data_IF_601847488919
#
_entry.id   IF_601847488919
#
_cell.length_a   1.000
_cell.length_b   1.000
_cell.length_c   1.000
_cell.angle_alpha   90.00
_cell.angle_beta   90.00
_cell.angle_gamma   90.00
#
_symmetry.space_group_name_H-M   'P 1'
#
loop_
_entity.id
_entity.type
_entity.pdbx_description
1 polymer ?
#
# COMPACT_ATOMS: atom_id res chain seq x y z
N UNK A 1 -13.27 26.83 50.68
CA UNK A 1 -12.79 27.40 49.69
C UNK A 1 -11.57 26.39 48.62
N UNK A 2 -12.67 25.54 48.08
CA UNK A 2 -11.87 24.62 47.30
C UNK A 2 -11.77 25.60 45.67
N UNK A 3 -10.49 25.78 45.10
CA UNK A 3 -10.24 25.77 44.41
C UNK A 3 -10.60 24.63 43.24
N UNK A 4 -11.48 25.23 42.52
CA UNK A 4 -11.73 24.43 41.16
C UNK A 4 -11.11 24.72 40.07
N UNK A 5 -9.85 23.67 39.96
CA UNK A 5 -9.09 23.57 38.67
C UNK A 5 -9.66 22.56 37.73
N UNK A 6 -10.56 23.28 37.27
CA UNK A 6 -10.67 22.86 36.21
C UNK A 6 -9.58 22.50 35.12
N UNK A 7 -8.90 21.82 34.93
CA UNK A 7 -8.26 21.72 33.73
C UNK A 7 -8.40 22.42 32.41
N UNK A 8 -8.14 23.13 31.42
CA UNK A 8 -8.48 23.98 30.09
C UNK A 8 -9.01 22.66 29.46
N UNK A 9 -10.33 22.68 29.96
CA UNK A 9 -11.37 21.83 29.17
C UNK A 9 -10.87 22.45 27.08
N UNK A 10 -10.45 21.29 27.00
CA UNK A 10 -10.51 20.95 25.25
C UNK A 10 -9.54 22.05 24.23
N UNK A 11 -8.46 21.86 24.17
CA UNK A 11 -7.85 21.86 23.42
C UNK A 11 -8.51 20.70 22.31
N UNK A 12 -9.42 20.41 21.28
CA UNK A 12 -10.08 19.44 20.63
C UNK A 12 -9.06 19.51 20.18
N UNK A 13 -8.14 18.22 19.99
CA UNK A 13 -7.50 18.23 18.83
C UNK A 13 -8.02 18.48 18.24
N UNK A 14 -7.49 19.04 16.99
CA UNK A 14 -8.14 19.61 15.76
C UNK A 14 -7.95 17.89 15.16
N UNK A 15 -9.40 17.80 15.22
CA UNK A 15 -9.88 16.91 14.08
C UNK A 15 -9.92 17.57 12.98
N UNK A 16 -8.70 17.04 11.93
CA UNK A 16 -8.11 16.71 10.64
C UNK A 16 -9.13 17.25 9.91
N UNK A 17 -10.52 17.97 10.07
CA UNK A 17 -11.25 18.45 9.17
C UNK A 17 -10.55 19.52 8.25
N UNK A 18 -9.83 18.81 7.33
CA UNK A 18 -8.98 19.40 6.24
C UNK A 18 -9.89 20.14 5.31
N UNK A 19 -10.09 21.92 5.47
CA UNK A 19 -11.06 22.60 4.62
C UNK A 19 -11.05 21.82 3.58
N UNK A 20 -12.28 21.78 3.54
CA UNK A 20 -12.97 20.95 1.60
C UNK A 20 -12.05 21.60 0.79
N UNK A 21 -11.31 22.79 0.61
CA UNK A 21 -10.37 22.91 -0.25
C UNK A 21 -9.29 22.10 -0.76
N UNK A 22 -8.63 21.39 0.54
CA UNK A 22 -7.33 20.71 0.53
C UNK A 22 -7.85 19.21 0.18
N UNK A 23 -8.85 19.01 0.74
CA UNK A 23 -9.41 17.52 0.40
C UNK A 23 -9.81 17.46 -1.43
N UNK A 24 -10.46 18.36 -1.94
CA UNK A 24 -10.40 18.89 -3.61
C UNK A 24 -8.54 18.41 -4.05
N UNK A 25 -8.13 19.55 -3.62
CA UNK A 25 -6.94 18.97 -3.73
C UNK A 25 -5.46 18.28 -3.95
N UNK A 26 -5.91 17.41 -3.06
CA UNK A 26 -5.49 16.53 -2.74
C UNK A 26 -6.63 15.33 -3.32
N UNK A 27 -7.41 15.14 -3.83
CA UNK A 27 -7.84 14.58 -4.59
C UNK A 27 -7.96 14.84 -6.36
N UNK A 28 -7.22 16.06 -6.74
CA UNK A 28 -6.63 16.48 -7.81
C UNK A 28 -5.96 15.82 -8.54
N UNK A 29 -4.61 16.00 -7.16
CA UNK A 29 -3.41 15.55 -6.96
C UNK A 29 -3.16 13.68 -7.04
N UNK A 30 -4.10 13.10 -6.60
CA UNK A 30 -3.90 11.32 -6.48
C UNK A 30 -4.77 11.52 -8.18
N UNK A 31 -5.57 11.89 -8.89
CA UNK A 31 -6.06 11.86 -9.82
C UNK A 31 -5.26 12.33 -11.16
N UNK A 32 -3.96 13.08 -10.68
CA UNK A 32 -3.13 13.86 -11.90
C UNK A 32 -1.82 12.84 -11.74
N UNK A 33 -1.90 12.31 -10.62
CA UNK A 33 -0.38 11.19 -10.45
C UNK A 33 -1.17 9.80 -11.24
N UNK A 34 -2.32 9.39 -10.85
CA UNK A 34 -2.85 8.36 -11.09
C UNK A 34 -2.93 8.27 -12.83
N UNK A 35 -3.25 9.27 -13.69
CA UNK A 35 -3.20 9.85 -14.37
C UNK A 35 -2.04 9.79 -15.22
N UNK A 36 -1.17 10.23 -14.94
CA UNK A 36 0.33 10.52 -14.94
C UNK A 36 0.86 8.90 -15.43
N UNK A 37 0.88 7.79 -14.13
CA UNK A 37 1.21 6.43 -14.54
C UNK A 37 0.47 6.06 -15.52
N UNK A 38 -0.58 5.64 -15.03
CA UNK A 38 -1.51 4.93 -15.74
C UNK A 38 -2.61 5.60 -16.91
N UNK A 39 -2.34 6.47 -16.92
CA UNK A 39 -3.22 7.10 -18.15
C UNK A 39 -2.87 6.90 -19.75
N UNK A 40 -1.56 6.59 -19.87
CA UNK A 40 -1.05 5.99 -20.93
C UNK A 40 -0.88 4.80 -21.23
N UNK A 41 -1.68 3.68 -20.61
CA UNK A 41 -2.41 2.65 -20.99
C UNK A 41 -3.89 3.16 -20.99
N UNK A 42 -4.25 3.87 -21.09
CA UNK A 42 -5.78 4.13 -21.28
C UNK A 42 -5.80 5.06 -22.89
N UNK A 43 -4.15 4.96 -23.88
CA UNK A 43 -4.56 5.57 -25.11
C UNK A 43 -4.63 4.27 -25.86
N UNK A 44 -5.17 4.73 -27.29
CA UNK A 44 -5.12 3.28 -28.50
C UNK A 44 -4.11 2.49 -29.08
N UNK A 45 -4.38 1.25 -28.64
CA UNK A 45 -3.28 0.69 -29.66
C UNK A 45 -3.25 -0.34 -27.85
N UNK A 46 -3.18 -0.08 -26.63
CA UNK A 46 -2.94 -0.63 -25.54
C UNK A 46 -4.09 -1.89 -25.35
N UNK A 47 -3.26 -3.30 -25.47
CA UNK A 47 -4.44 -4.41 -24.65
C UNK A 47 -2.92 -5.12 -23.51
N UNK A 48 -3.11 -4.92 -22.51
CA UNK A 48 -2.74 -5.48 -21.39
C UNK A 48 -3.09 -7.40 -21.55
N UNK A 49 -1.29 -7.73 -22.46
CA UNK A 49 -0.99 -8.92 -22.61
C UNK A 49 -1.23 -9.93 -21.53
N UNK A 50 -2.06 -10.01 -20.50
CA UNK A 50 -2.10 -11.25 -19.77
C UNK A 50 -3.43 -11.74 -20.29
N UNK A 51 -3.63 -13.05 -20.46
CA UNK A 51 -5.11 -13.71 -20.48
C UNK A 51 -6.57 -13.34 -20.91
N UNK A 52 -6.90 -12.17 -21.20
CA UNK A 52 -8.34 -11.69 -21.42
C UNK A 52 -8.83 -10.98 -22.35
N UNK A 53 -9.37 -12.36 -23.33
CA UNK A 53 -9.89 -11.74 -24.30
C UNK A 53 -11.18 -11.46 -23.93
N UNK A 54 -11.82 -10.25 -23.21
CA UNK A 54 -12.97 -9.21 -22.42
C UNK A 54 -13.64 -9.03 -24.10
N UNK A 55 -14.88 -9.50 -23.68
CA UNK A 55 -15.85 -8.68 -24.38
C UNK A 55 -15.92 -7.50 -24.84
N UNK A 56 -15.71 -7.60 -25.85
CA UNK A 56 -15.74 -5.86 -26.60
C UNK A 56 -16.99 -5.23 -27.25
N UNK A 57 -18.34 -6.61 -26.74
CA UNK A 57 -19.78 -5.70 -26.45
C UNK A 57 -20.32 -6.10 -24.99
N UNK A 58 -20.68 -5.33 -24.36
CA UNK A 58 -20.83 -5.59 -23.36
C UNK A 58 -22.50 -5.47 -23.30
N UNK A 59 -23.06 -6.55 -23.38
CA UNK A 59 -24.85 -6.81 -23.69
C UNK A 59 -25.06 -7.17 -22.14
N UNK A 60 -26.87 -7.05 -21.93
CA UNK A 60 -27.18 -7.79 -20.75
C UNK A 60 -27.67 -9.09 -21.18
N UNK A 61 -27.16 -9.32 -20.12
CA UNK A 61 -27.20 -10.95 -19.73
C UNK A 61 -28.84 -11.64 -19.63
N UNK A 62 -29.02 -12.46 -20.65
CA UNK A 62 -30.54 -12.66 -20.15
C UNK A 62 -30.73 -13.93 -19.25
N UNK A 63 -29.70 -14.18 -18.43
CA UNK A 63 -29.46 -14.86 -17.53
C UNK A 63 -29.27 -14.36 -16.14
N UNK A 64 -30.00 -15.14 -15.08
CA UNK A 64 -30.33 -14.95 -13.37
C UNK A 64 -28.66 -15.66 -12.88
N UNK A 65 -27.99 -14.46 -13.30
CA UNK A 65 -26.59 -15.08 -11.93
C UNK A 65 -26.03 -13.46 -10.86
N UNK A 66 -25.13 -13.76 -10.34
CA UNK A 66 -24.18 -12.89 -9.62
C UNK A 66 -23.47 -12.35 -10.10
N UNK A 67 -23.21 -12.34 -11.61
CA UNK A 67 -22.43 -11.09 -12.43
C UNK A 67 -23.49 -9.74 -12.97
N UNK A 68 -24.75 -10.06 -12.87
CA UNK A 68 -25.50 -9.64 -13.16
C UNK A 68 -25.12 -7.41 -12.92
N UNK A 69 -24.68 -7.27 -11.55
CA UNK A 69 -24.96 -6.40 -11.26
C UNK A 69 -23.35 -5.46 -11.99
N UNK A 70 -22.38 -6.07 -12.06
CA UNK A 70 -21.20 -6.18 -12.65
C UNK A 70 -21.39 -5.89 -14.45
N UNK A 71 -21.81 -6.71 -14.73
CA UNK A 71 -22.73 -6.95 -15.99
C UNK A 71 -23.40 -5.02 -16.92
N UNK A 72 -24.16 -4.92 -15.96
CA UNK A 72 -25.05 -3.70 -15.97
C UNK A 72 -24.52 -2.55 -15.98
N UNK A 73 -23.32 -3.08 -15.09
CA UNK A 73 -22.36 -1.48 -14.23
C UNK A 73 -21.04 -1.35 -15.49
N UNK A 74 -21.12 -2.19 -16.72
CA UNK A 74 -20.04 -2.81 -17.29
C UNK A 74 -20.87 -2.28 -19.14
N UNK A 75 -22.06 -2.81 -19.18
CA UNK A 75 -22.66 -1.92 -20.15
C UNK A 75 -23.14 -0.53 -20.18
N UNK A 76 -23.39 -0.59 -18.72
CA UNK A 76 -23.89 1.52 -18.69
C UNK A 76 -22.30 2.15 -19.19
N UNK A 77 -21.38 1.63 -18.37
CA UNK A 77 -19.64 1.84 -19.01
C UNK A 77 -19.62 1.70 -20.34
N UNK A 78 -19.78 0.99 -21.03
CA UNK A 78 -19.57 1.05 -22.55
C UNK A 78 -20.60 1.91 -23.46
N UNK A 79 -21.52 1.62 -23.05
CA UNK A 79 -22.02 2.97 -23.58
C UNK A 79 -21.86 4.23 -23.39
N UNK A 80 -21.81 4.57 -21.91
CA UNK A 80 -21.30 6.11 -21.95
C UNK A 80 -20.22 6.58 -22.69
N UNK A 81 -19.22 5.69 -22.45
CA UNK A 81 -17.19 5.74 -22.96
C UNK A 81 -17.08 5.01 -23.96
N UNK A 82 -17.98 4.27 -24.47
CA UNK A 82 -17.53 3.53 -25.95
C UNK A 82 -17.39 2.22 -24.90
N UNK A 83 -17.59 0.94 -25.86
CA UNK A 83 -17.16 -0.70 -25.46
C UNK A 83 -15.60 -0.56 -25.33
N UNK A 84 -14.82 0.08 -26.78
CA UNK A 84 -13.26 -0.39 -26.40
C UNK A 84 -12.25 0.39 -24.71
N UNK A 85 -13.29 1.73 -24.57
CA UNK A 85 -12.71 2.53 -23.19
C UNK A 85 -13.42 1.83 -22.44
N UNK A 86 -14.57 1.21 -22.00
CA UNK A 86 -14.97 0.42 -21.32
C UNK A 86 -14.46 -1.20 -21.03
N UNK A 87 -13.82 -1.77 -22.53
CA UNK A 87 -13.49 -2.52 -21.94
C UNK A 87 -11.63 -2.11 -21.01
N UNK A 88 -11.37 -1.82 -21.53
CA UNK A 88 -9.76 -1.01 -21.15
C UNK A 88 -9.83 -0.39 -19.77
N UNK A 89 -11.00 0.19 -19.36
CA UNK A 89 -11.22 0.17 -18.05
C UNK A 89 -11.86 -0.69 -17.01
N UNK A 90 -11.97 -2.13 -17.73
CA UNK A 90 -12.68 -3.31 -17.09
C UNK A 90 -11.49 -4.04 -16.89
N UNK A 91 -10.29 -4.55 -17.91
CA UNK A 91 -9.29 -4.68 -18.12
C UNK A 91 -7.79 -3.83 -16.69
N UNK A 92 -8.08 -2.63 -16.97
CA UNK A 92 -7.30 -2.12 -16.35
C UNK A 92 -8.14 -2.44 -14.89
N UNK A 93 -9.19 -2.15 -14.67
CA UNK A 93 -9.46 -2.60 -12.80
C UNK A 93 -9.49 -4.23 -12.82
N UNK A 94 -9.22 -4.90 -13.46
CA UNK A 94 -8.93 -6.44 -13.52
C UNK A 94 -7.82 -6.96 -13.50
N UNK A 95 -6.35 -6.30 -14.51
CA UNK A 95 -5.18 -6.35 -14.23
C UNK A 95 -4.47 -5.93 -13.13
N UNK A 96 -4.74 -4.18 -12.57
CA UNK A 96 -5.28 -3.98 -11.12
C UNK A 96 -5.65 -4.89 -10.86
N UNK A 97 -7.20 -5.27 -10.77
CA UNK A 97 -7.94 -6.11 -9.58
C UNK A 97 -7.19 -7.42 -9.37
N UNK A 98 -6.93 -8.45 -10.18
CA UNK A 98 -6.43 -9.80 -10.10
C UNK A 98 -5.11 -9.85 -9.56
N UNK A 99 -4.07 -9.08 -9.47
CA UNK A 99 -2.69 -9.61 -8.57
C UNK A 99 -2.32 -8.43 -8.24
N UNK A 100 -2.13 -6.73 -8.89
CA UNK A 100 -1.62 -5.54 -8.57
C UNK A 100 -2.74 -4.88 -7.34
N UNK A 101 -3.36 -4.60 -7.23
CA UNK A 101 -4.95 -3.78 -7.43
C UNK A 101 -4.70 -4.70 -5.50
N UNK A 102 -5.09 -5.93 -5.26
CA UNK A 102 -5.30 -6.15 -3.84
C UNK A 102 -4.61 -5.89 -2.83
N UNK A 103 -2.94 -6.34 -3.22
CA UNK A 103 -1.86 -5.97 -2.47
C UNK A 103 -1.98 -4.16 -2.83
N UNK A 104 -1.75 -3.32 -3.88
CA UNK A 104 -1.84 -1.68 -3.88
C UNK A 104 -2.70 -1.08 -3.59
N UNK A 105 -4.75 -1.73 -3.31
CA UNK A 105 -5.42 -0.90 -2.40
C UNK A 105 -5.18 -1.38 -1.03
N UNK A 106 -4.64 -2.34 -0.47
CA UNK A 106 -3.99 -2.53 0.56
C UNK A 106 -3.73 -1.35 1.38
N UNK A 107 -2.74 -1.27 0.74
CA UNK A 107 -1.13 -0.23 0.58
C UNK A 107 -1.76 1.53 0.74
N UNK A 108 -2.76 1.22 -0.11
CA UNK A 108 -3.05 3.07 -0.34
C UNK A 108 -3.92 2.98 0.72
N UNK A 109 -4.93 2.24 1.38
CA UNK A 109 -5.62 2.01 2.87
C UNK A 109 -4.96 2.27 4.23
N UNK A 110 -3.29 1.41 3.55
CA UNK A 110 -2.51 1.82 4.84
C UNK A 110 -2.11 3.62 5.73
N UNK A 111 -2.03 4.81 4.78
CA UNK A 111 -1.78 5.73 5.41
C UNK A 111 -3.76 6.08 6.44
N UNK A 112 -4.79 5.87 5.95
CA UNK A 112 -5.57 5.67 6.31
C UNK A 112 -5.63 5.18 8.13
N UNK A 113 -5.43 3.63 7.53
CA UNK A 113 -5.49 2.82 8.69
C UNK A 113 -4.44 3.79 9.49
N UNK A 114 -3.27 4.23 9.63
CA UNK A 114 -2.10 4.73 10.28
C UNK A 114 -2.89 6.19 10.91
N UNK A 115 -4.11 6.39 10.58
CA UNK A 115 -4.68 7.38 10.69
C UNK A 115 -5.53 7.18 12.14
N UNK A 116 -6.52 6.21 11.64
CA UNK A 116 -7.41 5.51 12.48
C UNK A 116 -6.51 4.87 13.73
N UNK A 117 -5.40 4.25 13.75
CA UNK A 117 -4.60 3.75 14.60
C UNK A 117 -3.82 4.67 15.72
N UNK A 118 -3.61 5.80 15.06
CA UNK A 118 -3.06 6.96 15.86
C UNK A 118 -4.74 7.44 16.53
N UNK A 119 -5.63 8.11 16.00
CA UNK A 119 -6.66 7.88 16.54
C UNK A 119 -6.94 7.30 17.66
N UNK A 120 -7.18 6.08 17.55
CA UNK A 120 -7.15 5.27 18.72
C UNK A 120 -6.02 5.42 20.01
N UNK A 121 -5.16 5.36 19.25
CA UNK A 121 -4.15 5.32 20.45
C UNK A 121 -4.15 6.45 21.33
N UNK A 122 -4.39 7.95 20.67
CA UNK A 122 -4.45 8.94 21.37
C UNK A 122 -5.76 9.23 21.95
N UNK A 123 -6.99 8.98 21.65
CA UNK A 123 -8.37 8.96 22.10
C UNK A 123 -8.82 7.72 22.30
N UNK A 124 -8.73 6.80 23.15
CA UNK A 124 -9.10 5.35 23.03
C UNK A 124 -11.00 5.74 23.53
N UNK A 125 -11.45 5.13 22.26
CA UNK A 125 -13.08 4.98 22.59
C UNK A 125 -13.70 4.24 21.28
N UNK A 126 -15.09 3.92 21.45
CA UNK A 126 -15.80 2.96 20.96
C UNK A 126 -15.56 3.62 19.12
N UNK A 127 -15.83 5.01 18.89
CA UNK A 127 -16.00 5.21 17.68
C UNK A 127 -14.79 5.59 17.07
N UNK A 128 -13.47 5.67 17.61
CA UNK A 128 -12.17 5.02 17.41
C UNK A 128 -11.67 3.79 17.35
N UNK A 129 -12.29 2.96 18.20
CA UNK A 129 -11.90 1.34 17.89
C UNK A 129 -12.82 0.88 16.44
N UNK A 130 -14.01 1.40 16.71
CA UNK A 130 -15.10 1.26 15.03
C UNK A 130 -13.79 1.83 13.52
N UNK A 131 -13.03 2.95 14.03
CA UNK A 131 -12.50 3.80 12.62
C UNK A 131 -11.38 2.96 12.29
N UNK A 132 -10.53 2.00 13.31
CA UNK A 132 -9.42 1.27 12.81
C UNK A 132 -10.05 -0.05 12.84
N UNK A 133 -11.38 -0.46 13.05
CA UNK A 133 -11.47 -1.70 12.95
C UNK A 133 -11.68 -1.81 11.30
N UNK A 134 -12.53 -0.99 11.24
CA UNK A 134 -12.83 -0.93 9.45
C UNK A 134 -11.98 -0.63 8.54
N UNK A 135 -10.92 0.20 9.23
CA UNK A 135 -9.41 0.17 8.20
C UNK A 135 -8.81 -1.46 8.07
N UNK A 136 -8.92 -1.83 8.78
CA UNK A 136 -8.29 -3.35 8.98
C UNK A 136 -8.98 -4.44 8.27
N UNK A 137 -10.48 -4.25 8.28
CA UNK A 137 -11.30 -5.11 7.09
C UNK A 137 -11.31 -4.61 6.09
N UNK A 138 -10.86 -3.33 5.52
CA UNK A 138 -10.92 -2.89 4.40
C UNK A 138 -9.45 -3.19 3.95
N UNK A 139 -8.45 -3.41 4.53
CA UNK A 139 -7.10 -3.68 4.75
C UNK A 139 -7.09 -5.41 4.16
N UNK A 140 -7.97 -6.33 5.16
CA UNK A 140 -8.43 -7.75 4.91
C UNK A 140 -8.98 -7.91 3.37
N UNK A 141 -10.14 -7.66 3.48
CA UNK A 141 -10.88 -7.40 1.94
C UNK A 141 -9.77 -7.54 0.81
N UNK A 142 -9.21 -6.34 0.73
CA UNK A 142 -7.93 -5.91 -0.31
C UNK A 142 -6.68 -7.02 -0.13
N UNK A 143 -6.44 -7.01 0.78
CA UNK A 143 -5.26 -8.28 0.89
C UNK A 143 -5.18 -8.51 2.50
N UNK A 144 -5.04 -10.05 2.51
CA UNK A 144 -4.85 -10.93 3.70
C UNK A 144 -3.47 -10.53 4.46
N UNK A 145 -2.51 -10.44 3.53
CA UNK A 145 -1.09 -10.09 3.81
C UNK A 145 -0.69 -8.82 4.52
N UNK A 146 -1.61 -7.72 3.98
CA UNK A 146 -1.73 -6.73 4.20
C UNK A 146 -1.95 -6.43 5.94
N UNK A 147 -2.87 -7.05 6.08
CA UNK A 147 -3.32 -7.15 7.54
C UNK A 147 -2.54 -7.44 8.55
N UNK A 148 -1.69 -8.63 8.41
CA UNK A 148 -0.46 -8.98 9.35
C UNK A 148 0.68 -7.30 9.47
N UNK A 149 0.87 -7.21 8.34
CA UNK A 149 2.06 -5.69 8.81
C UNK A 149 1.40 -4.76 8.89
N UNK A 150 -0.16 -4.61 8.54
CA UNK A 150 -0.48 -3.42 9.62
C UNK A 150 -0.55 -4.06 10.98
N UNK A 151 -1.13 -4.90 11.18
CA UNK A 151 -0.74 -5.70 12.82
C UNK A 151 0.51 -5.27 13.07
N UNK A 152 1.11 -5.85 12.85
CA UNK A 152 3.07 -5.41 13.41
C UNK A 152 2.70 -3.89 13.33
N UNK A 153 2.87 -2.91 12.71
CA UNK A 153 2.85 -1.37 12.78
C UNK A 153 1.78 -1.26 13.91
N UNK A 154 0.41 -1.98 14.08
CA UNK A 154 -0.41 -1.25 15.18
C UNK A 154 0.33 -1.92 16.65
N UNK A 155 0.53 -2.91 16.74
CA UNK A 155 1.63 -3.58 17.40
C UNK A 155 2.42 -2.41 18.09
N UNK A 156 3.35 -2.45 17.27
CA UNK A 156 4.76 -1.56 17.67
C UNK A 156 4.63 -0.20 17.92
N UNK A 157 3.45 0.96 16.89
CA UNK A 157 2.58 2.06 17.19
C UNK A 157 2.29 1.70 19.17
N UNK A 158 1.30 0.85 19.86
CA UNK A 158 0.65 0.88 20.94
C UNK A 158 1.86 0.74 21.73
N UNK A 159 2.83 -0.42 21.80
CA UNK A 159 4.03 -0.10 22.39
C UNK A 159 4.79 0.92 22.79
N UNK A 160 5.05 1.55 21.38
CA UNK A 160 5.75 2.63 21.58
C UNK A 160 4.67 4.31 22.29
N UNK A 161 3.26 3.94 22.29
CA UNK A 161 2.33 5.16 22.72
C UNK A 161 2.79 4.97 24.66
N UNK A 162 2.32 3.27 24.61
CA UNK A 162 2.40 2.81 26.17
C UNK A 162 3.63 3.71 27.08
N UNK A 163 5.11 3.64 26.36
CA UNK A 163 6.18 3.61 26.72
C UNK A 163 6.50 5.05 26.81
N UNK A 164 5.76 6.01 25.93
CA UNK A 164 5.76 7.01 26.04
C UNK A 164 4.81 7.84 27.31
N UNK A 165 3.98 6.91 27.63
CA UNK A 165 3.09 7.58 28.84
C UNK A 165 4.03 7.41 30.29
N UNK A 166 3.59 8.31 30.95
CA UNK A 166 3.55 8.91 32.80
C UNK A 166 3.70 7.47 33.30
N UNK A 167 2.08 7.40 33.42
CA UNK A 167 1.51 6.42 34.06
C UNK A 167 1.00 5.42 33.03
N UNK A 168 1.80 4.42 32.67
CA UNK A 168 1.58 3.41 32.02
C UNK A 168 0.76 2.42 31.73
N UNK A 169 0.33 1.75 32.85
CA UNK A 169 -0.84 1.07 33.68
C UNK A 169 -1.57 1.96 33.49
N UNK A 170 -1.92 2.98 33.82
CA UNK A 170 -3.62 3.62 33.74
C UNK A 170 -4.05 3.48 32.14
N UNK A 171 -2.77 4.38 31.18
CA UNK A 171 -3.11 4.02 29.21
C UNK A 171 -3.33 2.77 29.11
N UNK A 172 -2.51 1.74 29.78
CA UNK A 172 -3.29 0.44 29.09
C UNK A 172 -4.59 0.21 29.85
N UNK A 173 -4.93 0.02 31.04
CA UNK A 173 -6.19 -0.08 31.29
C UNK A 173 -7.15 0.66 30.84
N UNK A 174 -6.94 1.95 30.33
CA UNK A 174 -8.08 2.67 29.63
C UNK A 174 -7.90 2.47 28.08
N UNK A 175 -7.06 1.60 27.44
CA UNK A 175 -6.76 1.74 26.21
C UNK A 175 -6.76 0.30 25.73
N UNK A 176 -6.38 -0.49 26.37
CA UNK A 176 -6.81 -2.28 26.08
C UNK A 176 -7.47 -2.64 26.04
N UNK A 177 -9.22 -2.78 26.60
CA UNK A 177 -10.66 -2.46 25.81
C UNK A 177 -10.73 -2.31 24.64
N UNK A 178 -10.30 -1.26 24.48
CA UNK A 178 -10.81 -0.67 23.18
C UNK A 178 -10.26 -1.36 21.93
N UNK A 179 -8.69 -1.45 22.57
CA UNK A 179 -8.15 -2.32 21.87
C UNK A 179 -8.49 -4.06 21.10
N UNK A 180 -9.11 -4.46 22.30
CA UNK A 180 -9.76 -5.55 22.35
C UNK A 180 -10.62 -5.46 21.50
N UNK A 181 -11.69 -4.74 21.87
CA UNK A 181 -13.04 -4.43 20.90
C UNK A 181 -12.33 -4.10 18.77
N UNK A 182 -11.93 -3.81 18.93
CA UNK A 182 -11.07 -3.21 17.45
C UNK A 182 -10.54 -4.51 16.51
N UNK A 183 -10.04 -5.54 17.69
CA UNK A 183 -9.48 -6.94 17.49
C UNK A 183 -10.86 -7.83 17.08
N UNK A 184 -11.56 -7.89 17.85
CA UNK A 184 -12.88 -8.66 18.15
C UNK A 184 -13.86 -8.22 16.74
N UNK A 185 -13.87 -6.72 16.55
CA UNK A 185 -14.81 -6.43 15.58
C UNK A 185 -14.28 -6.82 14.17
N UNK A 186 -12.86 -6.67 13.86
CA UNK A 186 -12.37 -6.86 12.85
C UNK A 186 -12.16 -8.72 12.31
N UNK A 187 -12.11 -9.08 13.63
CA UNK A 187 -12.17 -11.02 13.41
C UNK A 187 -13.37 -11.60 13.28
N UNK A 188 -14.43 -10.51 13.62
CA UNK A 188 -16.02 -10.60 13.63
C UNK A 188 -16.37 -10.64 11.70
N UNK A 189 -16.00 -9.28 11.37
CA UNK A 189 -16.47 -9.36 10.21
C UNK A 189 -15.34 -9.49 9.20
N UNK A 190 -14.26 -10.19 9.37
CA UNK A 190 -13.13 -10.80 8.62
C UNK A 190 -13.45 -12.18 8.66
N UNK A 191 -14.43 -12.68 9.12
CA UNK A 191 -14.37 -14.22 9.99
C UNK A 191 -14.93 -15.15 8.12
N UNK A 192 -15.71 -14.58 7.62
CA UNK A 192 -15.45 -15.17 5.81
C UNK A 192 -14.19 -15.56 5.01
N UNK A 193 -12.98 -15.07 5.42
CA UNK A 193 -12.12 -15.58 4.99
C UNK A 193 -11.18 -16.07 6.11
N UNK A 194 -10.80 -15.59 7.36
CA UNK A 194 -10.43 -16.30 8.43
C UNK A 194 -10.63 -17.31 8.74
N UNK A 195 -12.00 -17.94 8.94
CA UNK A 195 -12.40 -19.10 8.98
C UNK A 195 -12.04 -20.17 7.86
N UNK A 196 -11.99 -19.72 7.08
CA UNK A 196 -12.02 -21.19 5.62
C UNK A 196 -10.37 -21.27 5.87
N UNK A 197 -9.68 -19.67 6.04
CA UNK A 197 -7.95 -20.38 5.94
C UNK A 197 -7.81 -20.58 7.05
N UNK A 198 -7.66 -20.68 8.20
CA UNK A 198 -7.61 -21.61 9.29
C UNK A 198 -7.95 -22.95 9.50
N UNK A 199 -9.06 -23.37 9.12
CA UNK A 199 -9.68 -24.76 8.34
C UNK A 199 -8.93 -25.38 7.44
N UNK A 200 -7.88 -24.78 6.53
CA UNK A 200 -7.65 -25.42 5.50
C UNK A 200 -8.12 -25.52 4.39
N UNK A 201 -9.38 -24.69 4.09
CA UNK A 201 -10.15 -24.75 3.37
C UNK A 201 -10.25 -23.33 2.20
N UNK A 202 -10.75 -23.83 0.91
CA UNK A 202 -10.78 -21.81 0.58
C UNK A 202 -9.72 -22.28 -0.70
N UNK A 203 -9.65 -21.38 -1.72
CA UNK A 203 -8.32 -20.87 -2.63
C UNK A 203 -6.91 -20.40 -1.65
N UNK A 204 -7.14 -19.86 -0.61
CA UNK A 204 -5.97 -19.38 0.02
C UNK A 204 -5.29 -20.82 1.28
N UNK A 205 -6.34 -21.00 1.82
CA UNK A 205 -5.59 -22.65 2.52
C UNK A 205 -5.27 -23.77 1.61
N UNK A 206 -5.88 -23.87 0.52
CA UNK A 206 -4.75 -24.72 -0.33
C UNK A 206 -3.73 -24.41 -0.93
N UNK A 207 -3.67 -23.65 -1.42
CA UNK A 207 -2.10 -22.70 -1.86
C UNK A 207 -1.36 -22.32 -0.82
N UNK A 208 -1.92 -22.15 0.08
CA UNK A 208 -0.93 -22.05 1.41
C UNK A 208 -0.25 -23.78 1.90
N UNK A 209 -1.04 -24.85 1.68
CA UNK A 209 -1.06 -25.76 1.85
C UNK A 209 0.07 -26.81 0.60
N UNK A 210 -0.05 -26.01 -0.41
CA UNK A 210 1.37 -26.15 -1.31
C UNK A 210 2.58 -25.35 -1.32
N UNK A 211 2.80 -24.61 -0.51
CA UNK A 211 3.35 -23.63 -0.37
C UNK A 211 4.43 -24.27 0.82
N UNK A 212 5.88 -24.97 0.25
CA UNK A 212 6.67 -25.34 0.73
C UNK A 212 8.38 -24.24 0.72
N UNK A 213 9.10 -24.82 1.16
CA UNK A 213 10.53 -24.30 1.54
C UNK A 213 11.27 -23.48 0.08
N UNK A 214 10.57 -24.76 -0.96
CA UNK A 214 10.99 -24.73 -2.74
C UNK A 214 10.62 -23.08 -2.89
N UNK A 215 9.04 -22.72 -2.77
CA UNK A 215 9.05 -21.53 -2.78
C UNK A 215 9.54 -20.02 -1.97
N UNK A 216 10.03 -20.21 -0.86
CA UNK A 216 10.84 -19.73 0.15
C UNK A 216 11.76 -19.14 -0.64
N UNK A 217 12.41 -20.06 -1.45
CA UNK A 217 13.81 -20.29 -1.67
C UNK A 217 13.39 -19.05 -3.51
N UNK A 218 12.26 -19.38 -3.91
CA UNK A 218 12.06 -19.29 -5.19
C UNK A 218 11.52 -17.57 -5.08
N UNK A 219 11.53 -16.78 -4.40
CA UNK A 219 10.76 -15.62 -4.09
C UNK A 219 11.66 -15.02 -3.02
N UNK A 220 12.69 -15.34 -3.04
CA UNK A 220 13.36 -15.11 -2.17
C UNK A 220 13.97 -13.56 -2.70
N UNK A 221 14.48 -12.33 -1.65
CA UNK A 221 14.70 -11.54 -2.00
C UNK A 221 16.39 -11.29 -2.67
N UNK A 222 16.59 -10.42 -3.89
CA UNK A 222 17.60 -10.50 -4.39
C UNK A 222 18.60 -9.13 -4.47
N UNK A 223 19.91 -9.39 -4.12
CA UNK A 223 21.07 -8.28 -3.39
C UNK A 223 21.34 -7.73 -5.07
N UNK A 224 21.59 -5.99 -4.50
CA UNK A 224 22.18 -5.33 -5.53
C UNK A 224 23.74 -5.75 -5.73
N UNK A 225 24.30 -5.51 -6.93
CA UNK A 225 25.97 -6.34 -7.44
C UNK A 225 26.62 -5.35 -6.67
N UNK A 226 26.56 -4.13 -6.59
CA UNK A 226 27.05 -2.77 -6.32
C UNK A 226 27.26 -2.66 -4.57
N UNK A 227 25.94 -2.84 -3.99
CA UNK A 227 25.35 -2.20 -2.41
C UNK A 227 25.16 -3.44 -2.01
N UNK A 228 25.08 -4.19 -2.47
CA UNK A 228 24.72 -5.27 -1.67
C UNK A 228 23.15 -5.72 -1.07
N UNK A 229 22.30 -6.67 -0.26
CA UNK A 229 21.41 -7.05 0.13
C UNK A 229 20.61 -5.49 0.82
N UNK A 230 21.52 -5.24 1.71
CA UNK A 230 20.62 -4.34 2.45
C UNK A 230 20.33 -3.08 2.50
N UNK A 231 21.22 -2.10 1.62
CA UNK A 231 20.76 -0.85 1.08
C UNK A 231 19.80 -1.34 -0.42
N UNK A 232 20.00 -2.23 -0.85
CA UNK A 232 19.19 -2.84 -2.20
C UNK A 232 17.49 -2.54 -1.52
N UNK A 233 17.43 -3.23 -0.33
CA UNK A 233 15.84 -3.47 0.15
C UNK A 233 15.69 -2.43 0.57
N UNK A 234 16.53 -1.23 1.85
CA UNK A 234 16.13 0.04 1.87
C UNK A 234 15.88 1.21 0.60
N UNK A 235 16.11 0.84 -0.21
CA UNK A 235 16.40 1.54 -1.70
C UNK A 235 14.92 1.06 -2.14
N UNK A 236 13.83 0.24 -1.76
CA UNK A 236 12.72 -0.23 -2.33
C UNK A 236 12.82 -0.86 -3.33
N UNK A 237 14.02 -1.84 -3.35
CA UNK A 237 14.60 -2.60 -4.47
C UNK A 237 14.26 -4.06 -3.93
N UNK A 238 15.20 -5.04 -4.77
CA UNK A 238 15.38 -6.45 -4.45
C UNK A 238 14.46 -7.55 -4.28
N UNK A 239 12.95 -7.12 -5.52
CA UNK A 239 11.90 -7.96 -5.78
C UNK A 239 12.43 -9.03 -6.41
N UNK A 240 12.02 -10.34 -6.17
CA UNK A 240 12.85 -11.43 -6.46
C UNK A 240 12.89 -11.99 -7.80
N UNK A 241 11.72 -11.41 -8.69
CA UNK A 241 11.65 -11.28 -10.25
C UNK A 241 12.42 -10.52 -10.57
N UNK A 242 13.54 -9.35 -10.36
CA UNK A 242 14.77 -8.79 -11.03
C UNK A 242 15.61 -9.61 -10.99
N UNK A 243 16.09 -10.63 -10.82
CA UNK A 243 17.04 -11.71 -11.03
C UNK A 243 16.52 -12.16 -12.31
N UNK A 244 15.71 -12.29 -12.97
CA UNK A 244 14.85 -13.20 -13.87
C UNK A 244 15.26 -12.35 -15.51
N UNK A 245 15.71 -11.50 -15.03
CA UNK A 245 15.62 -10.86 -16.74
C UNK A 245 14.51 -10.80 -17.71
N UNK A 246 13.56 -11.05 -16.62
CA UNK A 246 11.90 -10.73 -17.37
C UNK A 246 11.45 -8.90 -17.74
N UNK A 247 11.81 -8.40 -17.00
CA UNK A 247 11.54 -7.08 -17.07
C UNK A 247 12.54 -5.99 -16.55
N UNK A 248 12.54 -4.96 -17.13
CA UNK A 248 14.03 -4.02 -17.22
C UNK A 248 13.76 -3.74 -15.54
N UNK A 249 15.18 -3.61 -14.71
CA UNK A 249 15.04 -3.40 -13.51
C UNK A 249 14.78 -1.78 -12.90
N UNK A 250 14.23 -1.69 -12.14
CA UNK A 250 13.42 -0.03 -11.74
C UNK A 250 14.72 0.88 -11.81
N UNK A 251 16.10 0.02 -11.10
CA UNK A 251 17.28 1.44 -10.94
C UNK A 251 17.84 1.25 -12.05
N UNK A 252 17.54 0.80 -13.39
CA UNK A 252 18.00 1.13 -14.60
C UNK A 252 17.70 2.71 -15.21
N UNK A 253 16.17 3.00 -14.75
CA UNK A 253 15.74 4.22 -15.02
C UNK A 253 16.02 5.61 -13.98
N UNK A 254 16.86 4.88 -12.49
CA UNK A 254 17.48 6.07 -11.77
C UNK A 254 18.82 5.48 -11.34
N UNK A 255 19.65 5.82 -12.29
CA UNK A 255 20.74 5.48 -12.58
C UNK A 255 21.83 5.89 -11.07
N UNK A 256 20.80 6.70 -10.89
CA UNK A 256 22.13 7.51 -9.25
C UNK A 256 20.81 7.37 -8.28
N UNK A 257 20.08 6.34 -8.14
CA UNK A 257 19.25 5.84 -6.99
C UNK A 257 19.75 5.90 -5.50
N UNK A 258 21.01 5.80 -5.28
CA UNK A 258 21.28 5.51 -3.92
C UNK A 258 21.77 7.28 -3.45
N UNK A 259 21.87 7.87 -4.66
CA UNK A 259 21.95 9.72 -3.97
C UNK A 259 20.56 10.43 -3.66
N UNK A 260 19.62 9.63 -4.48
CA UNK A 260 18.26 10.26 -4.58
C UNK A 260 17.65 9.46 -3.10
N UNK A 261 17.75 8.53 -2.76
CA UNK A 261 17.51 7.49 -1.76
C UNK A 261 18.07 8.45 -0.22
N UNK A 262 19.61 8.78 -0.53
CA UNK A 262 19.98 9.49 0.62
C UNK A 262 19.51 11.04 0.76
N UNK A 263 18.85 11.66 0.05
CA UNK A 263 18.33 12.93 0.11
C UNK A 263 16.98 12.86 0.25
N UNK A 264 16.23 11.59 0.04
CA UNK A 264 15.11 10.96 0.72
C UNK A 264 15.13 11.36 1.94
N UNK A 265 15.87 10.17 2.35
CA UNK A 265 16.28 9.72 3.91
C UNK A 265 16.78 10.87 4.50
N UNK A 266 17.50 12.29 4.00
CA UNK A 266 17.82 13.16 4.39
C UNK A 266 17.00 14.05 4.94
N UNK A 267 15.81 14.17 3.60
CA UNK A 267 14.73 15.03 4.58
C UNK A 267 13.64 14.02 5.51
N UNK A 268 13.55 13.33 5.28
CA UNK A 268 12.69 12.29 6.38
C UNK A 268 13.34 13.04 7.98
N UNK A 269 15.01 12.31 8.04
CA UNK A 269 15.90 12.56 9.42
C UNK A 269 15.36 14.32 9.60
N UNK A 270 15.51 15.02 8.52
CA UNK A 270 14.87 16.47 9.17
C UNK A 270 13.92 16.23 10.09
N UNK A 271 12.90 15.92 9.27
CA UNK A 271 11.03 15.72 9.86
C UNK A 271 11.70 14.78 11.55
N UNK A 272 12.37 13.86 11.84
CA UNK A 272 12.58 13.36 13.05
C UNK A 272 13.15 13.97 13.53
N UNK A 273 14.30 14.86 13.34
CA UNK A 273 14.44 15.71 14.01
C UNK A 273 13.69 17.09 14.67
N UNK A 274 13.29 17.82 13.88
CA UNK A 274 12.12 18.97 13.92
C UNK A 274 11.35 17.86 15.06
N UNK A 275 10.63 17.16 14.98
CA UNK A 275 9.78 16.29 15.92
C UNK A 275 10.24 16.61 17.08
N UNK A 276 11.77 16.19 17.45
CA UNK A 276 12.23 16.29 18.71
C UNK A 276 12.38 17.78 19.52
N UNK A 277 12.58 18.49 18.50
CA UNK A 277 13.06 20.02 18.59
C UNK A 277 11.64 20.95 19.53
N UNK A 278 10.77 20.57 18.55
CA UNK A 278 9.54 21.76 18.45
C UNK A 278 8.51 21.17 18.99
N UNK A 279 7.44 21.67 18.65
CA UNK A 279 5.99 22.18 19.12
C UNK A 279 5.45 20.61 18.51
N UNK A 280 6.20 19.62 17.76
CA UNK A 280 6.22 18.48 17.67
C UNK A 280 5.86 17.22 18.41
N UNK A 281 6.62 17.70 19.02
CA UNK A 281 6.76 16.45 20.62
C UNK A 281 5.47 15.54 20.72
N UNK A 282 4.42 15.85 20.59
CA UNK A 282 2.96 14.94 20.92
C UNK A 282 3.29 13.75 19.65
N UNK A 283 4.11 13.90 18.27
CA UNK A 283 4.39 13.09 17.17
C UNK A 283 5.35 12.14 17.38
N UNK A 284 6.42 12.22 18.48
CA UNK A 284 7.41 11.47 19.12
C UNK A 284 7.16 9.86 19.07
N UNK A 285 5.92 9.70 20.06
CA UNK A 285 5.59 8.13 20.06
C UNK A 285 5.70 7.75 19.06
N UNK A 286 5.04 8.40 17.80
CA UNK A 286 4.50 7.83 16.35
C UNK A 286 5.65 7.99 15.27
N UNK A 287 6.71 9.09 15.37
CA UNK A 287 7.53 8.95 14.88
C UNK A 287 9.05 7.69 15.08
N UNK A 288 8.78 7.37 16.43
CA UNK A 288 9.47 6.20 16.89
C UNK A 288 9.17 5.19 16.96
N UNK A 289 7.55 5.20 16.44
CA UNK A 289 7.18 3.52 16.22
C UNK A 289 7.19 3.71 15.22
N UNK A 290 7.20 3.99 14.02
CA UNK A 290 7.60 4.44 12.34
C UNK A 290 9.06 3.93 11.94
N UNK A 291 9.52 4.09 12.84
CA UNK A 291 11.43 4.06 12.72
C UNK A 291 11.78 2.30 13.15
N UNK A 292 11.21 1.87 14.64
CA UNK A 292 11.08 0.70 14.89
C UNK A 292 9.94 -0.50 13.86
N UNK A 293 8.92 -0.02 13.59
CA UNK A 293 8.41 -0.52 12.44
C UNK A 293 9.62 -0.77 11.26
N UNK A 294 9.95 0.32 10.62
CA UNK A 294 10.79 0.22 9.47
C UNK A 294 11.96 -0.71 9.58
N UNK A 295 12.60 -0.55 11.06
CA UNK A 295 13.81 -1.72 11.27
C UNK A 295 13.36 -2.89 11.19
N UNK A 296 11.68 -3.29 11.97
CA UNK A 296 11.66 -4.47 12.12
C UNK A 296 11.09 -5.27 10.25
N UNK A 297 10.27 -4.20 9.62
CA UNK A 297 10.43 -4.45 8.11
C UNK A 297 11.54 -4.76 7.47
N UNK A 298 12.56 -4.09 7.44
CA UNK A 298 13.69 -4.32 6.51
C UNK A 298 14.06 -6.02 7.06
N UNK A 299 14.32 -6.24 8.16
CA UNK A 299 14.85 -7.36 8.96
C UNK A 299 14.11 -8.43 8.23
N UNK A 300 12.61 -7.95 8.50
CA UNK A 300 11.65 -9.59 7.84
C UNK A 300 12.08 -9.72 6.04
N UNK A 301 12.01 -8.44 5.39
CA UNK A 301 11.73 -8.24 4.09
C UNK A 301 13.45 -9.47 3.75
N UNK A 302 14.45 -8.60 4.26
CA UNK A 302 15.41 -9.60 4.03
C UNK A 302 15.53 -11.33 4.39
N UNK A 303 14.45 -11.61 4.68
CA UNK A 303 14.11 -13.31 4.43
C UNK A 303 14.68 -14.10 4.71
N UNK A 304 15.50 -15.64 3.43
CA UNK A 304 15.86 -16.19 3.76
C UNK A 304 17.15 -15.42 2.62
N UNK A 305 17.37 -15.03 2.37
CA UNK A 305 18.25 -14.55 1.51
C UNK A 305 19.68 -13.78 2.98
N UNK A 306 19.32 -13.18 3.44
CA UNK A 306 20.35 -13.26 4.85
C UNK A 306 20.91 -14.09 5.75
N UNK A 307 21.77 -14.62 6.09
CA UNK A 307 22.47 -15.44 7.01
C UNK A 307 21.74 -15.24 8.32
N UNK A 308 21.60 -13.95 8.77
CA UNK A 308 20.85 -13.76 9.96
C UNK A 308 19.89 -13.56 10.77
N UNK A 309 18.73 -13.89 9.56
CA UNK A 309 17.60 -13.60 9.19
C UNK A 309 16.78 -14.63 9.34
N UNK A 310 17.42 -15.54 8.32
CA UNK A 310 17.26 -17.01 7.74
C UNK A 310 16.28 -17.60 8.45
N UNK A 311 16.85 -17.81 9.75
CA UNK A 311 16.89 -18.96 10.16
C UNK A 311 15.13 -18.53 11.53
N UNK A 312 15.15 -17.21 11.61
CA UNK A 312 13.33 -16.74 12.15
C UNK A 312 12.78 -16.79 11.12
N UNK A 313 12.84 -16.34 9.96
CA UNK A 313 12.02 -16.64 8.82
C UNK A 313 11.20 -18.15 8.56
N UNK A 314 12.48 -18.89 8.39
CA UNK A 314 12.00 -20.22 8.30
C UNK A 314 11.02 -20.72 9.94
N UNK A 315 11.32 -20.12 10.68
CA UNK A 315 10.78 -20.34 12.26
C UNK A 315 9.34 -20.25 11.78
N UNK A 316 9.10 -18.91 11.35
CA UNK A 316 7.96 -18.32 11.15
C UNK A 316 6.98 -18.73 9.97
N UNK A 317 8.20 -19.11 9.24
CA UNK A 317 6.99 -20.02 7.92
C UNK A 317 6.58 -21.52 8.29
N UNK A 318 7.51 -22.25 9.33
CA UNK A 318 7.39 -23.59 10.01
C UNK A 318 5.48 -23.35 10.97
N UNK A 319 5.78 -22.04 11.01
CA UNK A 319 4.83 -22.26 12.39
C UNK A 319 3.77 -21.53 12.57
N UNK A 320 3.71 -20.22 12.13
CA UNK A 320 2.68 -19.44 11.80
C UNK A 320 2.17 -19.57 10.27
N UNK A 321 1.09 -20.06 10.15
CA UNK A 321 0.29 -19.98 8.93
C UNK A 321 0.41 -19.27 8.26
N UNK A 322 0.07 -17.95 8.63
CA UNK A 322 -0.43 -16.35 7.88
C UNK A 322 0.72 -15.96 7.39
N UNK A 323 2.12 -16.28 7.80
CA UNK A 323 3.61 -16.05 7.42
C UNK A 323 3.89 -16.88 6.13
N UNK A 324 3.65 -18.05 6.43
CA UNK A 324 3.82 -19.09 5.05
C UNK A 324 3.07 -18.04 4.00
N UNK A 325 1.66 -18.49 4.14
CA UNK A 325 0.82 -17.64 3.08
C UNK A 325 1.65 -16.37 2.12
N UNK A 326 2.55 -15.56 3.24
CA UNK A 326 3.69 -14.65 2.67
C UNK A 326 3.96 -15.05 1.23
N UNK A 327 4.54 -15.88 1.30
CA UNK A 327 5.25 -16.55 0.38
C UNK A 327 6.52 -15.73 0.13
N UNK A 328 6.30 -14.35 -0.08
CA UNK A 328 7.72 -13.62 -0.74
C UNK A 328 7.56 -12.34 0.56
N UNK A 329 8.98 -11.98 0.52
CA UNK A 329 9.49 -11.38 1.64
C UNK A 329 9.88 -10.12 1.27
N UNK A 330 9.82 -9.81 0.46
CA UNK A 330 9.43 -8.77 -0.19
C UNK A 330 8.09 -6.95 -0.10
N UNK A 331 6.82 -8.49 0.34
CA UNK A 331 5.87 -7.73 0.69
C UNK A 331 5.95 -6.35 1.93
N UNK A 332 6.73 -6.98 2.57
CA UNK A 332 7.25 -6.04 4.09
C UNK A 332 8.05 -4.54 3.34
N UNK A 333 8.12 -4.50 2.20
CA UNK A 333 9.01 -2.77 1.49
C UNK A 333 7.65 -2.13 1.69
N UNK A 334 5.93 -2.70 1.83
CA UNK A 334 4.94 -1.88 2.16
C UNK A 334 5.11 -0.85 3.25
N UNK A 335 5.70 -1.53 4.26
CA UNK A 335 5.61 -1.05 5.60
C UNK A 335 6.83 0.18 5.41
N UNK A 336 7.76 -0.09 4.90
CA UNK A 336 8.84 0.65 4.68
C UNK A 336 8.58 1.64 3.79
N UNK A 337 8.08 2.15 2.65
CA UNK A 337 7.27 2.69 2.01
C UNK A 337 6.25 3.32 2.79
N UNK A 338 5.26 3.43 3.10
CA UNK A 338 4.64 3.76 4.49
C UNK A 338 5.17 4.68 5.52
N UNK A 339 6.39 4.06 6.05
CA UNK A 339 6.84 4.81 7.07
C UNK A 339 8.27 6.26 6.12
N UNK A 340 8.55 5.80 5.19
CA UNK A 340 9.24 7.08 4.08
C UNK A 340 8.51 7.88 3.78
N UNK A 341 7.04 7.71 3.46
CA UNK A 341 6.24 8.64 2.95
C UNK A 341 5.48 9.48 4.11
N UNK A 342 5.40 8.92 5.23
CA UNK A 342 4.92 10.01 6.79
C UNK A 342 6.56 10.82 7.04
N UNK A 343 7.37 10.06 7.34
CA UNK A 343 9.04 11.13 7.42
C UNK A 343 9.02 12.04 6.25
N UNK A 344 9.27 11.55 5.70
CA UNK A 344 9.45 12.60 4.05
C UNK A 344 8.19 13.58 4.64
N UNK A 345 7.35 13.13 4.46
CA UNK A 345 5.88 14.40 4.39
C UNK A 345 5.90 15.51 5.93
N UNK A 346 6.63 15.07 7.27
CA UNK A 346 6.91 15.80 8.10
C UNK A 346 7.82 16.19 8.29
N UNK A 347 9.22 15.96 7.19
CA UNK A 347 10.27 16.19 6.79
C UNK A 347 10.02 18.31 5.97
N UNK A 348 9.20 17.65 4.75
CA UNK A 348 9.13 18.61 3.83
C UNK A 348 7.96 19.97 4.87
N UNK A 349 7.38 19.23 5.79
CA UNK A 349 6.65 20.40 6.52
C UNK A 349 7.51 21.22 7.14
N UNK A 350 8.19 20.62 8.00
CA UNK A 350 10.13 21.45 8.59
C UNK A 350 10.41 22.50 7.59
N UNK A 351 10.49 21.86 6.46
CA UNK A 351 12.03 22.36 5.79
C UNK A 351 11.16 23.64 5.39
N UNK A 352 9.90 22.93 5.02
CA UNK A 352 9.14 24.89 4.66
C UNK A 352 8.94 25.50 5.46
N UNK A 353 8.58 25.16 6.86
CA UNK A 353 8.69 25.76 7.91
C UNK A 353 9.79 27.03 8.37
N UNK A 354 11.33 26.47 7.57
CA UNK A 354 12.25 27.04 7.78
C UNK A 354 12.70 28.64 6.90
N UNK A 355 11.53 28.53 6.24
CA UNK A 355 12.01 29.70 4.92
C UNK A 355 11.09 30.81 5.82
N UNK A 356 11.82 31.64 6.16
CA UNK A 356 11.92 33.08 7.25
C UNK A 356 10.71 33.61 6.68
N UNK A 357 9.46 34.13 7.80
CA UNK A 357 8.24 35.14 7.44
C UNK A 357 8.66 36.40 7.45
N UNK A 358 9.82 36.97 7.76
CA UNK A 358 10.62 38.36 7.23
C UNK A 358 10.40 38.70 5.83
N UNK A 359 10.65 37.94 5.07
CA UNK A 359 11.02 37.84 3.33
C UNK A 359 9.60 39.28 3.17
N UNK A 360 10.29 40.66 2.50
CA UNK A 360 9.98 41.68 2.21
C UNK A 360 8.34 41.56 1.43
N UNK A 361 8.65 40.52 0.19
CA UNK A 361 7.20 40.45 -0.05
C UNK A 361 6.86 39.24 0.07
N UNK A 362 5.57 39.36 -0.22
CA UNK A 362 4.41 38.55 0.06
C UNK A 362 5.05 37.07 -1.35
N UNK A 363 4.95 37.75 -2.57
CA UNK A 363 4.96 37.17 -3.60
C UNK A 363 6.59 36.31 -3.46
N UNK A 364 7.81 36.85 -3.49
CA UNK A 364 8.78 36.37 -3.19
C UNK A 364 8.68 35.01 -2.09
N UNK A 365 8.09 34.97 -0.77
CA UNK A 365 7.90 34.03 0.05
C UNK A 365 6.82 32.70 -0.46
N UNK A 366 5.94 33.60 -1.36
CA UNK A 366 5.24 32.22 -1.99
C UNK A 366 5.80 31.79 -3.06
N UNK A 367 6.72 32.41 -4.00
CA UNK A 367 7.47 31.79 -5.12
C UNK A 367 8.39 30.95 -4.41
N UNK A 368 9.03 31.02 -3.12
CA UNK A 368 10.04 29.83 -2.85
C UNK A 368 9.56 29.11 -1.96
N UNK A 369 8.58 29.17 -1.53
CA UNK A 369 7.72 28.08 -1.34
C UNK A 369 6.94 26.73 -1.98
N UNK A 370 6.92 27.25 -3.60
CA UNK A 370 6.75 26.69 -4.62
C UNK A 370 7.52 26.09 -5.51
N UNK A 371 8.62 26.40 -5.49
CA UNK A 371 9.96 26.25 -5.68
C UNK A 371 10.60 25.04 -4.89
N UNK A 372 10.48 25.32 -3.69
CA UNK A 372 11.01 24.21 -2.91
C UNK A 372 9.99 22.91 -2.51
N UNK A 373 8.82 23.29 -2.45
CA UNK A 373 7.48 22.18 -2.53
C UNK A 373 7.34 21.21 -4.11
N UNK A 374 7.88 22.24 -5.27
CA UNK A 374 8.30 21.32 -6.26
C UNK A 374 9.58 20.42 -6.11
N UNK A 375 10.08 20.79 -6.10
CA UNK A 375 11.77 20.46 -6.13
C UNK A 375 11.83 18.93 -5.11
N UNK A 376 11.00 19.51 -3.56
CA UNK A 376 10.73 18.59 -2.72
C UNK A 376 9.73 16.97 -3.57
N UNK A 377 8.86 17.18 -4.39
CA UNK A 377 7.93 16.58 -4.95
C UNK A 377 8.44 15.63 -6.20
N UNK A 378 9.69 15.93 -6.81
CA UNK A 378 10.05 15.93 -7.77
C UNK A 378 10.80 14.74 -7.72
N UNK A 379 11.28 14.45 -5.98
CA UNK A 379 12.39 13.74 -5.58
C UNK A 379 11.80 12.28 -5.74
N UNK A 380 10.51 11.70 -4.99
CA UNK A 380 10.03 10.75 -5.04
C UNK A 380 9.43 10.57 -6.52
N UNK A 381 9.28 11.15 -7.28
CA UNK A 381 8.40 11.29 -8.74
C UNK A 381 10.10 10.91 -9.53
N UNK A 382 10.87 11.25 -9.21
CA UNK A 382 11.95 10.61 -9.89
C UNK A 382 12.90 9.24 -9.27
N UNK A 383 12.28 8.93 -7.92
CA UNK A 383 12.61 8.01 -7.94
C UNK A 383 11.66 6.81 -7.88
N UNK A 384 10.64 7.10 -8.28
CA UNK A 384 9.30 6.29 -8.77
C UNK A 384 9.65 6.52 -10.23
N UNK A 385 10.35 7.40 -10.84
CA UNK A 385 10.43 7.18 -12.57
C UNK A 385 10.28 6.15 -13.45
N UNK A 386 10.81 4.59 -12.81
CA UNK A 386 10.71 3.72 -13.60
C UNK A 386 9.08 3.46 -13.54
N UNK A 387 7.69 3.32 -12.72
CA UNK A 387 6.49 3.14 -13.34
C UNK A 387 5.56 4.40 -13.72
N UNK A 388 6.24 5.41 -14.50
CA UNK A 388 5.78 6.55 -14.91
C UNK A 388 5.53 5.97 -16.64
N UNK A 389 5.12 6.77 -17.09
CA UNK A 389 4.70 6.55 -18.92
C UNK A 389 4.61 5.05 -19.27
N UNK A 390 3.49 4.35 -18.00
CA UNK A 390 3.20 2.69 -18.06
C UNK A 390 4.43 1.85 -18.49
N UNK A 391 5.34 2.37 -17.53
CA UNK A 391 6.71 1.82 -16.82
C UNK A 391 7.96 1.46 -18.03
N UNK A 392 8.01 3.30 -18.56
CA UNK A 392 8.72 3.41 -19.71
C UNK A 392 8.20 2.63 -21.44
N UNK A 393 7.43 1.92 -20.84
CA UNK A 393 6.96 1.03 -22.71
C UNK A 393 7.16 -0.23 -22.11
N UNK A 394 7.78 -0.93 -21.18
CA UNK A 394 7.81 -2.35 -20.34
C UNK A 394 6.26 -3.13 -21.02
N UNK A 395 5.17 -1.67 -20.21
CA UNK A 395 4.11 -2.69 -20.43
C UNK A 395 3.41 -2.43 -21.72
N UNK A 396 4.00 -3.16 -22.50
CA UNK A 396 3.08 -3.34 -24.61
C UNK A 396 2.05 -4.02 -24.70
N UNK A 397 1.28 -3.40 -25.49
CA UNK A 397 0.63 -4.48 -26.09
C UNK A 397 0.98 -5.77 -26.42
N UNK A 398 0.35 -6.67 -26.57
CA UNK A 398 0.40 -8.05 -27.23
C UNK A 398 -0.94 -8.38 -27.89
N UNK A 399 -0.87 -9.05 -28.95
CA UNK A 399 -1.92 -9.65 -29.80
C UNK A 399 -2.01 -11.28 -29.15
N UNK A 400 -2.85 -12.10 -29.43
CA UNK A 400 -2.92 -13.66 -28.94
C UNK A 400 -2.40 -13.92 -30.15
N UNK A 401 -1.78 -15.28 -30.33
CA UNK A 401 -1.05 -16.06 -31.03
C UNK A 401 -2.83 -15.87 -32.18
N UNK A 402 -2.94 -15.92 -33.57
CA UNK A 402 -4.07 -16.64 -34.89
C UNK A 402 -5.14 -17.25 -33.95
N UNK A 403 -4.23 -18.62 -33.34
CA UNK A 403 -5.06 -19.71 -33.04
C UNK A 403 -5.32 -19.74 -32.22
N UNK A 404 -5.27 -18.62 -30.78
CA UNK A 404 -6.06 -18.33 -29.85
C UNK A 404 -7.58 -17.65 -30.53
N UNK A 405 -7.51 -16.87 -31.40
CA UNK A 405 -8.78 -16.30 -31.77
C UNK A 405 -9.81 -17.73 -32.27
N UNK A 406 -8.98 -17.84 -33.41
CA UNK A 406 -9.56 -19.66 -34.20
C UNK A 406 -10.16 -19.93 -33.18
N UNK A 407 -9.37 -20.52 -31.92
CA UNK A 407 -9.98 -21.49 -30.57
C UNK A 407 -11.14 -20.63 -30.05
N UNK A 408 -11.41 -19.51 -29.90
CA UNK A 408 -12.14 -19.05 -28.97
C UNK A 408 -13.60 -19.13 -30.05
N UNK A 409 -13.11 -18.52 -31.49
CA UNK A 409 -14.56 -18.42 -32.42
C UNK A 409 -14.84 -19.80 -32.73
N UNK A 410 -14.27 -20.97 -32.35
CA UNK A 410 -14.53 -22.20 -32.75
C UNK A 410 -15.49 -22.89 -31.49
N UNK A 411 -15.11 -22.76 -30.01
CA UNK A 411 -15.76 -22.94 -28.57
C UNK A 411 -16.94 -21.99 -28.70
N UNK A 412 -17.05 -20.98 -29.42
CA UNK A 412 -18.52 -19.83 -29.16
C UNK A 412 -19.11 -20.34 -30.20
N UNK A 413 -18.84 -20.78 -31.49
CA UNK A 413 -19.81 -21.19 -32.44
C UNK A 413 -20.41 -22.95 -32.18
N UNK A 414 -19.82 -23.80 -31.01
CA UNK A 414 -19.98 -24.96 -30.76
C UNK A 414 -21.55 -24.63 -29.84
N UNK A 415 -22.56 -25.70 -30.80
CA UNK A 415 -23.58 -26.15 -30.53
C UNK A 415 -24.25 -26.63 -29.16
N UNK A 416 -23.20 -26.94 -29.10
CA UNK A 416 -23.11 -28.15 -27.74
C UNK A 416 -21.81 -27.62 -26.83
N UNK A 417 -21.52 -26.89 -26.23
CA UNK A 417 -21.03 -26.28 -25.61
C UNK A 417 -20.37 -27.06 -24.28
N UNK A 418 -19.34 -27.85 -24.26
CA UNK A 418 -18.47 -28.62 -23.36
C UNK A 418 -17.76 -27.98 -22.80
N UNK A 419 -16.70 -28.51 -21.91
CA UNK A 419 -15.31 -28.18 -20.90
C UNK A 419 -14.23 -28.20 -21.95
N UNK A 420 -13.72 -27.19 -22.59
CA UNK A 420 -12.45 -27.63 -23.21
C UNK A 420 -11.27 -27.53 -22.26
N UNK A 421 -10.58 -28.38 -22.65
CA UNK A 421 -9.56 -28.88 -21.27
C UNK A 421 -8.30 -28.05 -22.48
N UNK A 422 -7.72 -26.99 -21.29
CA UNK A 422 -6.53 -26.64 -21.81
C UNK A 422 -5.07 -26.63 -21.20
N UNK A 423 -4.24 -27.86 -22.52
CA UNK A 423 -3.24 -28.43 -22.18
C UNK A 423 -1.98 -27.62 -22.43
#
# INVERSE_FOLDING_TARGET
>A
MVSDMRAPSSERTAAWDLPRSELVLSLLWASFLTLLIAGPWLLPGYLFGTDWPGPRHFGLSNSIGSSIPLEAAMAGLGWAVGGELAGKLLILGSLFGAAFLFLLLAYAILPWALTRLRGMLAEPGGRSSVGAAVAFVLIGIASPHMVLITGLLAAVLFVTHTLAQREKLEYMKNSGPWIVVAIALTGIASSYWIVPLIAGRGYEGEVIATTGSGQLAAYAVVSDRSFGLVPNLVGLYGFWAEGTGRFTSMKEFVPFWPFVLAAILAVAAIGVAGVRRGSGRQLAPLVVGLLVAASIAVVLEMGISHPVTAGVVRWLDANFVVYRGLRDAGKWAALLALVYSQLFGIGVATLLGLIPTHMNARTSRDLAIGVATGLLLAMPLYYGNGLLFGAHGEIKPSQYPAGWYAADRLLASDAHPGRALKY
#
